data_IF_822670200552
#
_entry.id   IF_822670200552
#
_cell.length_a   1.000
_cell.length_b   1.000
_cell.length_c   1.000
_cell.angle_alpha   90.00
_cell.angle_beta   90.00
_cell.angle_gamma   90.00
#
_symmetry.space_group_name_H-M   'P 1'
#
loop_
_entity.id
_entity.type
_entity.pdbx_description
1 polymer ?
#
# COMPACT_ATOMS: atom_id res chain seq x y z
N UNK A 1 22.75 1.93 4.09
CA UNK A 1 21.83 2.69 3.23
C UNK A 1 20.56 1.98 3.57
N UNK A 2 19.63 3.10 4.06
CA UNK A 2 17.95 2.57 4.34
C UNK A 2 17.41 1.80 3.62
N UNK A 3 16.59 0.38 4.17
CA UNK A 3 16.33 -0.52 3.21
C UNK A 3 15.34 0.00 2.10
N UNK A 4 14.40 0.88 2.60
CA UNK A 4 13.69 1.87 1.99
C UNK A 4 13.85 2.37 0.61
N UNK A 5 15.76 3.53 0.95
CA UNK A 5 16.43 3.23 -0.17
C UNK A 5 16.97 2.83 -1.31
N UNK A 6 17.18 1.24 -0.63
CA UNK A 6 17.31 0.13 -1.68
C UNK A 6 15.72 0.23 -2.57
N UNK A 7 14.22 -0.09 -1.87
CA UNK A 7 13.11 -0.18 -2.41
C UNK A 7 12.94 0.38 -3.49
N UNK A 8 13.55 2.07 -3.20
CA UNK A 8 13.18 2.66 -4.33
C UNK A 8 13.98 2.69 -5.44
N UNK A 9 15.23 2.63 -5.51
CA UNK A 9 15.81 1.67 -6.42
C UNK A 9 15.23 1.08 -7.57
N UNK A 10 14.74 0.09 -7.01
CA UNK A 10 13.91 -0.91 -7.81
C UNK A 10 12.80 -0.25 -8.35
N UNK A 11 11.86 0.33 -7.76
CA UNK A 11 10.61 0.84 -7.94
C UNK A 11 10.98 1.65 -9.17
N UNK A 12 12.49 2.70 -9.16
CA UNK A 12 12.62 3.44 -10.03
C UNK A 12 12.33 2.30 -11.64
N UNK A 13 13.50 1.34 -11.59
CA UNK A 13 13.54 0.34 -12.52
C UNK A 13 11.56 0.16 -13.13
N UNK A 14 11.28 -0.22 -12.31
CA UNK A 14 10.09 -0.90 -12.34
C UNK A 14 8.92 0.28 -13.07
N UNK A 15 8.85 1.18 -12.80
CA UNK A 15 7.72 2.36 -13.24
C UNK A 15 8.42 2.78 -14.87
N UNK A 16 9.82 2.92 -14.95
CA UNK A 16 10.52 3.40 -16.60
C UNK A 16 9.97 2.17 -17.46
N UNK A 17 9.58 1.00 -17.15
CA UNK A 17 9.46 0.04 -18.28
C UNK A 17 7.35 -0.23 -17.74
N UNK A 18 6.68 0.12 -17.01
CA UNK A 18 5.52 0.01 -16.87
C UNK A 18 4.72 1.12 -16.81
N UNK A 19 4.32 1.81 -18.05
CA UNK A 19 3.83 3.30 -17.72
C UNK A 19 2.52 3.48 -16.94
N UNK A 20 1.58 2.25 -17.10
CA UNK A 20 0.14 2.22 -16.60
C UNK A 20 0.84 1.85 -15.09
N UNK A 21 1.65 1.52 -14.52
CA UNK A 21 1.55 1.79 -13.18
C UNK A 21 1.97 3.64 -12.66
N UNK A 22 0.74 4.18 -12.24
CA UNK A 22 0.32 5.77 -11.84
C UNK A 22 0.88 5.78 -10.29
N UNK A 23 0.88 4.79 -9.33
CA UNK A 23 1.22 4.64 -7.89
C UNK A 23 1.44 3.79 -7.20
N UNK A 24 2.37 4.20 -6.36
CA UNK A 24 3.21 2.47 -5.52
C UNK A 24 3.48 3.19 -3.86
N UNK A 25 2.66 2.52 -3.39
CA UNK A 25 2.84 2.57 -1.58
C UNK A 25 3.77 1.25 -1.30
N UNK A 26 4.98 1.44 -0.40
CA UNK A 26 5.31 0.92 0.55
C UNK A 26 4.66 0.56 1.42
N UNK A 27 4.14 -0.23 2.40
CA UNK A 27 3.56 -0.26 3.64
C UNK A 27 4.32 -1.34 4.59
N UNK A 28 3.13 -2.26 5.56
CA UNK A 28 3.47 -3.24 6.35
C UNK A 28 4.74 -3.34 7.29
N UNK A 29 6.07 -4.37 7.78
CA UNK A 29 7.01 -3.77 8.51
C UNK A 29 8.18 -3.34 8.49
N UNK A 30 8.30 -3.22 7.05
CA UNK A 30 9.24 -2.34 6.18
C UNK A 30 9.23 -0.37 6.39
N UNK A 31 8.00 -0.63 6.17
CA UNK A 31 7.31 0.87 6.47
C UNK A 31 7.39 1.67 7.54
N UNK A 32 7.01 0.84 8.52
CA UNK A 32 7.25 0.97 10.17
C UNK A 32 8.56 0.90 10.67
N UNK A 33 9.56 0.70 9.94
CA UNK A 33 11.07 0.34 10.42
C UNK A 33 11.14 -0.79 11.84
N UNK A 34 10.13 -1.68 11.58
CA UNK A 34 9.91 -2.94 12.40
C UNK A 34 10.72 -4.00 11.64
N UNK A 35 11.36 -3.58 10.56
CA UNK A 35 11.80 -5.01 10.06
C UNK A 35 12.95 -6.33 10.08
N UNK A 36 12.70 -7.27 10.29
CA UNK A 36 13.73 -7.91 10.45
C UNK A 36 14.37 -8.66 9.26
N UNK A 37 15.59 -9.15 9.47
CA UNK A 37 16.83 -9.74 7.91
C UNK A 37 15.71 -10.84 6.96
N UNK A 38 14.57 -11.08 6.77
CA UNK A 38 13.80 -11.79 6.37
C UNK A 38 12.33 -11.01 6.18
N UNK A 39 11.96 -9.63 6.60
CA UNK A 39 11.20 -9.32 6.29
C UNK A 39 10.68 -9.39 4.81
N UNK A 40 8.86 -8.99 4.44
CA UNK A 40 8.78 -8.97 3.72
C UNK A 40 8.34 -7.88 3.06
N UNK A 41 8.69 -7.32 1.67
CA UNK A 41 8.50 -6.46 0.99
C UNK A 41 6.77 -6.10 0.60
N UNK A 42 6.27 -5.32 1.03
CA UNK A 42 4.96 -5.23 1.10
C UNK A 42 4.75 -3.48 0.41
N UNK A 43 3.59 -4.14 -1.28
CA UNK A 43 3.76 -3.03 -1.92
C UNK A 43 2.36 -2.56 -2.56
N UNK A 44 1.32 -1.66 -2.14
CA UNK A 44 0.24 -1.25 -2.74
C UNK A 44 0.75 -0.72 -4.73
N UNK A 45 0.70 -1.12 -5.32
CA UNK A 45 0.86 -1.03 -6.97
C UNK A 45 -0.75 -0.44 -7.58
N UNK A 46 -0.84 0.78 -7.52
CA UNK A 46 -1.75 1.18 -8.42
C UNK A 46 -1.93 1.67 -9.67
N UNK A 47 -2.79 1.08 -10.23
CA UNK A 47 -2.16 1.37 -12.18
C UNK A 47 -3.53 2.17 -12.50
N UNK A 48 -3.32 2.85 -14.02
CA UNK A 48 -4.26 3.60 -14.65
C UNK A 48 -4.03 2.53 -16.40
N UNK A 49 -5.34 2.51 -17.22
CA UNK A 49 -5.43 2.59 -18.35
C UNK A 49 -4.47 1.10 -18.75
N UNK A 50 -4.42 -0.12 -17.74
CA UNK A 50 -4.04 -1.56 -18.11
C UNK A 50 -5.26 -2.15 -18.43
N UNK A 51 -5.03 -2.32 -19.78
CA UNK A 51 -5.68 -3.76 -20.81
C UNK A 51 -5.47 -4.91 -20.51
N UNK A 52 -5.47 -5.72 -19.39
CA UNK A 52 -5.58 -7.23 -19.34
C UNK A 52 -6.66 -7.61 -18.98
N UNK A 53 -6.41 -9.04 -19.00
CA UNK A 53 -8.22 -9.88 -18.54
C UNK A 53 -7.57 -9.43 -16.93
N UNK A 54 -8.95 -8.84 -16.49
CA UNK A 54 -9.34 -8.93 -15.56
C UNK A 54 -8.79 -9.98 -13.83
N UNK A 55 -8.55 -11.96 -14.85
CA UNK A 55 -8.44 -12.49 -13.90
C UNK A 55 -6.82 -12.94 -14.20
N UNK A 56 -6.24 -12.38 -14.48
CA UNK A 56 -4.96 -12.54 -14.91
C UNK A 56 -4.18 -11.13 -14.79
N UNK A 57 -4.80 -10.16 -14.17
CA UNK A 57 -4.04 -8.99 -13.60
C UNK A 57 -3.11 -8.70 -12.94
N UNK A 58 -3.72 -9.50 -11.43
CA UNK A 58 -3.07 -9.52 -10.65
C UNK A 58 -1.34 -10.05 -11.19
N UNK A 59 -1.68 -11.29 -11.41
CA UNK A 59 -0.55 -12.18 -11.84
C UNK A 59 0.14 -11.47 -13.03
N UNK A 60 -0.27 -10.51 -14.08
CA UNK A 60 0.67 -9.45 -15.29
C UNK A 60 1.57 -8.60 -13.44
N UNK A 61 0.97 -7.60 -12.61
CA UNK A 61 0.97 -6.88 -12.41
C UNK A 61 2.49 -7.11 -11.35
N UNK A 62 2.00 -8.35 -11.05
CA UNK A 62 2.97 -9.28 -9.61
C UNK A 62 4.07 -9.56 -10.59
N UNK A 63 4.42 -9.92 -11.74
CA UNK A 63 5.57 -10.15 -12.96
C UNK A 63 6.05 -8.71 -13.38
N UNK A 64 5.59 -7.71 -13.56
CA UNK A 64 6.22 -6.79 -13.90
C UNK A 64 7.07 -5.73 -12.94
N UNK A 65 6.49 -6.15 -11.50
CA UNK A 65 7.12 -5.82 -10.54
C UNK A 65 8.28 -6.70 -10.03
N UNK A 66 8.42 -8.13 -10.23
CA UNK A 66 8.86 -8.93 -8.94
C UNK A 66 10.31 -9.33 -10.04
N UNK A 67 10.22 -8.98 -10.95
CA UNK A 67 11.18 -9.22 -12.08
C UNK A 67 12.30 -8.27 -11.75
N UNK A 68 12.00 -7.02 -10.96
CA UNK A 68 13.53 -6.14 -10.46
C UNK A 68 13.71 -6.03 -9.62
N UNK A 69 13.20 -7.31 -8.48
CA UNK A 69 13.99 -7.85 -7.52
C UNK A 69 14.74 -9.00 -7.00
N UNK A 70 15.71 -9.18 -6.43
CA UNK A 70 15.87 -10.53 -6.21
C UNK A 70 15.26 -11.84 -5.26
N UNK A 71 15.53 -12.76 -6.70
CA UNK A 71 15.04 -14.01 -6.46
C UNK A 71 14.24 -14.25 -5.06
N UNK A 72 15.68 -14.14 -4.35
CA UNK A 72 15.40 -14.15 -2.82
C UNK A 72 14.89 -13.10 -1.92
N UNK A 73 14.22 -11.87 -1.94
CA UNK A 73 13.24 -11.11 -1.92
C UNK A 73 11.80 -12.05 -1.95
N UNK A 74 11.62 -11.55 0.13
CA UNK A 74 10.13 -11.91 -0.30
C UNK A 74 9.14 -10.47 -0.26
N UNK A 75 7.96 -10.87 -1.35
CA UNK A 75 7.56 -9.58 -1.95
C UNK A 75 6.15 -10.02 -2.11
N UNK A 76 5.13 -8.96 -1.04
CA UNK A 76 3.70 -9.27 -1.18
C UNK A 76 3.49 -7.67 -2.40
N UNK A 77 2.39 -8.26 -3.45
CA UNK A 77 2.29 -7.16 -4.26
C UNK A 77 1.06 -6.83 -4.21
N UNK A 78 0.20 -5.92 -3.70
CA UNK A 78 -1.46 -5.95 -3.54
C UNK A 78 -1.57 -4.74 -4.96
N UNK A 79 -2.76 -5.16 -5.37
CA UNK A 79 -2.92 -4.21 -7.31
C UNK A 79 -4.66 -3.55 -6.77
N UNK A 80 -4.79 -2.03 -7.04
CA UNK A 80 -6.19 -1.64 -7.40
C UNK A 80 -5.45 -0.61 -8.03
N UNK A 81 -6.99 -0.21 -9.08
CA UNK A 81 -6.98 0.72 -10.27
C UNK A 81 -6.75 2.22 -9.54
N UNK A 82 -6.00 3.07 -10.07
CA UNK A 82 -5.59 4.18 -8.98
C UNK A 82 -7.00 4.88 -8.51
N UNK A 83 -8.06 5.21 -9.12
CA UNK A 83 -9.03 5.81 -8.95
C UNK A 83 -10.06 5.44 -7.76
N UNK A 84 -10.23 4.02 -8.06
CA UNK A 84 -10.63 3.02 -7.10
C UNK A 84 -10.41 3.36 -5.59
N UNK A 85 -8.83 3.17 -5.42
CA UNK A 85 -8.04 3.65 -4.33
C UNK A 85 -8.65 4.82 -3.82
N UNK A 86 -8.35 5.68 -4.45
CA UNK A 86 -9.07 7.36 -4.24
C UNK A 86 -10.53 7.44 -3.97
N UNK A 87 -11.70 6.48 -4.02
CA UNK A 87 -12.31 6.48 -3.78
C UNK A 87 -13.07 5.78 -2.94
N UNK A 88 -11.93 4.86 -2.11
CA UNK A 88 -12.57 3.80 -1.36
C UNK A 88 -13.11 4.18 0.34
N UNK A 89 -14.61 4.05 0.05
CA UNK A 89 -15.31 4.08 1.23
C UNK A 89 -15.38 2.77 2.11
N UNK A 90 -14.97 1.66 1.63
CA UNK A 90 -14.66 0.32 2.67
C UNK A 90 -13.24 0.06 3.51
N UNK A 91 -13.39 0.53 4.76
CA UNK A 91 -12.62 0.41 5.70
C UNK A 91 -11.97 -1.30 5.87
N UNK A 92 -11.48 -1.93 5.09
CA UNK A 92 -10.55 -2.98 5.33
C UNK A 92 -9.21 -2.73 6.80
N UNK A 93 -8.90 -3.81 6.98
CA UNK A 93 -7.72 -3.94 7.82
C UNK A 93 -6.31 -3.34 6.55
N UNK A 94 -6.06 -4.04 5.82
CA UNK A 94 -5.31 -4.11 4.82
C UNK A 94 -4.89 -2.70 4.70
N UNK A 95 -6.78 -1.87 4.07
CA UNK A 95 -6.32 0.03 3.75
C UNK A 95 -5.88 0.53 4.88
N UNK A 96 -6.50 0.08 6.16
CA UNK A 96 -5.55 0.64 7.85
C UNK A 96 -4.52 0.68 7.20
N UNK A 97 -3.92 -0.48 7.41
CA UNK A 97 -2.39 -0.39 7.17
C UNK A 97 -1.79 0.23 6.13
N UNK A 98 -1.84 0.48 5.28
CA UNK A 98 -1.87 1.29 3.90
C UNK A 98 -2.14 2.96 4.35
N UNK A 99 -3.07 3.00 4.80
CA UNK A 99 -3.62 4.38 5.17
C UNK A 99 -2.28 4.80 6.64
N UNK A 100 -1.66 4.62 7.64
CA UNK A 100 -1.31 4.53 8.61
C UNK A 100 0.10 4.11 8.78
N UNK A 101 0.80 3.51 7.81
CA UNK A 101 2.19 2.73 7.76
C UNK A 101 2.77 3.56 6.40
N UNK A 102 2.00 3.51 5.22
CA UNK A 102 2.25 3.83 3.86
C UNK A 102 3.33 4.84 3.96
N UNK A 103 4.41 4.56 3.12
CA UNK A 103 5.29 5.34 2.28
C UNK A 103 5.20 5.60 1.14
N UNK A 104 4.36 6.33 0.90
CA UNK A 104 4.38 6.94 -1.01
C UNK A 104 5.86 6.58 -1.66
N UNK A 105 6.20 5.94 -2.64
CA UNK A 105 7.42 5.73 -2.98
C UNK A 105 7.20 6.34 -4.49
N UNK A 106 6.15 5.95 -5.20
CA UNK A 106 5.58 6.93 -6.74
C UNK A 106 3.65 7.00 -6.86
N UNK A 107 4.10 8.25 -7.18
CA UNK A 107 2.77 8.99 -7.26
C UNK A 107 2.56 9.66 -8.71
N UNK A 108 2.10 9.25 -9.64
CA UNK A 108 2.41 10.47 -10.80
C UNK A 108 1.24 11.01 -10.73
N UNK A 109 0.04 11.02 -9.98
CA UNK A 109 -0.67 12.37 -10.12
C UNK A 109 -0.31 12.95 -9.30
N UNK A 110 0.41 12.95 -7.74
CA UNK A 110 0.26 13.71 -6.55
C UNK A 110 -1.01 13.60 -5.56
N UNK A 111 -1.86 12.91 -6.08
CA UNK A 111 -2.46 12.63 -5.13
C UNK A 111 -2.63 12.15 -3.69
N UNK A 112 -1.56 10.95 -3.44
CA UNK A 112 -1.91 9.88 -2.73
C UNK A 112 -1.39 10.61 -1.40
N UNK A 113 -0.19 11.12 -1.21
CA UNK A 113 0.25 11.61 0.38
C UNK A 113 -1.12 12.21 0.85
N UNK A 114 -1.98 13.68 -0.02
CA UNK A 114 -3.28 14.19 0.61
C UNK A 114 -4.07 13.31 0.92
N UNK A 115 -4.19 12.23 0.14
CA UNK A 115 -5.44 11.46 0.54
C UNK A 115 -5.28 10.50 1.48
N UNK A 116 -3.76 10.18 1.93
CA UNK A 116 -3.54 9.26 2.91
C UNK A 116 -3.87 10.32 4.23
N UNK A 117 -3.34 11.64 4.36
CA UNK A 117 -3.56 12.57 5.39
C UNK A 117 -5.08 12.61 5.79
N UNK A 118 -5.45 12.73 4.84
CA UNK A 118 -7.32 13.41 4.87
C UNK A 118 -8.17 12.21 5.24
N UNK A 119 -7.89 10.68 4.51
CA UNK A 119 -8.41 9.22 5.70
C UNK A 119 -8.16 9.27 6.72
N UNK A 120 -6.94 9.39 7.19
CA UNK A 120 -6.27 9.33 8.22
C UNK A 120 -6.92 10.36 9.32
N UNK A 121 -7.20 11.48 8.99
CA UNK A 121 -7.77 12.57 9.84
C UNK A 121 -9.21 11.84 10.31
N UNK A 122 -9.87 11.47 9.13
CA UNK A 122 -11.07 11.21 9.08
C UNK A 122 -11.49 10.24 10.29
N UNK A 123 -10.21 9.21 10.13
CA UNK A 123 -10.67 7.72 10.89
C UNK A 123 -10.17 7.90 12.35
N UNK A 124 -9.18 8.78 12.44
CA UNK A 124 -8.70 9.27 13.91
C UNK A 124 -10.34 10.23 14.30
N UNK A 125 -10.84 11.14 13.52
CA UNK A 125 -11.73 11.58 14.11
C UNK A 125 -13.62 10.41 14.65
N UNK A 126 -12.87 9.72 14.05
CA UNK A 126 -14.46 8.23 13.88
C UNK A 126 -13.84 7.84 15.28
N UNK A 127 -12.57 7.55 16.01
CA UNK A 127 -12.28 6.88 16.68
C UNK A 127 -11.44 5.89 16.43
N UNK A 128 -10.83 5.38 15.48
CA UNK A 128 -10.12 4.37 14.94
C UNK A 128 -9.01 4.35 15.41
N UNK A 129 -8.32 3.53 16.68
CA UNK A 129 -6.89 3.58 16.79
C UNK A 129 -6.40 2.12 16.72
N UNK A 130 -5.02 2.22 16.43
CA UNK A 130 -4.38 1.04 16.58
C UNK A 130 -3.71 0.87 17.61
N UNK A 131 -3.65 -0.47 18.51
CA UNK A 131 -3.20 -0.70 19.40
C UNK A 131 -1.97 -2.18 19.25
N UNK A 132 -1.10 -1.72 20.01
CA UNK A 132 0.15 -2.82 20.04
C UNK A 132 0.25 -3.65 21.09
N UNK A 133 -0.08 -4.80 21.31
CA UNK A 133 0.25 -5.96 22.75
C UNK A 133 1.49 -6.80 22.00
N UNK A 134 2.20 -6.57 22.31
CA UNK A 134 3.94 -7.41 22.20
C UNK A 134 4.12 -6.65 20.56
N UNK A 135 4.22 -8.28 20.04
CA UNK A 135 4.22 -7.98 18.56
C UNK A 135 3.34 -7.96 17.76
N UNK A 136 1.56 -7.86 18.04
CA UNK A 136 0.69 -7.52 17.55
C UNK A 136 -0.03 -6.61 17.58
N UNK A 137 -0.08 -6.11 16.20
CA UNK A 137 -1.31 -5.03 15.97
C UNK A 137 -2.80 -5.05 15.65
N UNK A 138 -3.32 -4.58 16.31
CA UNK A 138 -4.89 -4.71 16.08
C UNK A 138 -5.15 -3.46 15.73
N UNK A 139 -6.76 -3.22 15.36
CA UNK A 139 -7.37 -2.00 15.16
C UNK A 139 -8.29 -2.25 16.27
N UNK A 140 -8.69 -1.27 17.03
CA UNK A 140 -9.97 -0.86 18.03
C UNK A 140 -10.87 -0.26 16.99
N UNK A 141 -11.91 -0.65 16.94
CA UNK A 141 -13.14 0.52 16.05
C UNK A 141 -13.98 1.09 17.14
N UNK A 142 -14.45 2.17 17.03
CA UNK A 142 -15.51 2.58 18.23
C UNK A 142 -16.15 1.98 18.24
N UNK A 143 -17.04 1.16 17.36
CA UNK A 143 -18.34 0.27 17.63
C UNK A 143 -17.71 -1.52 17.15
N UNK A 144 -17.61 -2.41 18.27
CA UNK A 144 -17.52 -3.44 17.91
C UNK A 144 -18.42 -4.41 17.21
N UNK A 145 -17.91 -4.84 15.74
CA UNK A 145 -18.59 -5.08 14.34
C UNK A 145 -19.14 -4.06 13.53
N UNK A 146 -18.84 -2.85 14.18
CA UNK A 146 -19.17 -1.47 13.04
C UNK A 146 -18.01 -1.64 12.06
N UNK A 147 -19.23 -1.34 10.80
CA UNK A 147 -18.72 -0.88 9.69
C UNK A 147 -18.18 0.74 9.49
N UNK A 148 -16.99 0.99 9.29
CA UNK A 148 -16.60 2.38 8.73
C UNK A 148 -16.60 2.58 7.53
N UNK A 149 -17.30 3.75 7.38
CA UNK A 149 -17.38 4.19 6.13
C UNK A 149 -16.64 5.79 5.89
N UNK A 150 -15.88 5.76 4.96
CA UNK A 150 -15.08 6.96 4.49
C UNK A 150 -16.37 8.20 3.79
N UNK A 151 -15.96 9.23 4.53
CA UNK A 151 -16.58 10.58 3.73
C UNK A 151 -15.58 11.56 3.49
N UNK A 152 -14.24 11.44 2.24
CA UNK A 152 -13.45 12.25 2.29
C UNK A 152 -12.83 12.89 0.92
#
# INVERSE_FOLDING_TARGET
>A
MDTVDIIDRYIKKVISENPFITGIILFGSIARGEERERSDIDLLVLWDDLQVDPDERHVYIYKAVSKHFPPSTSLTVIDMKYTDFLKTEKVTSLFLNVVYDGIVLYDKHGKLKSFLSKVKKELERKGVKRVKIGKYYYWKLPKAGGKIELKV
#
